data_IF_804217300800
#
_entry.id   IF_804217300800
#
_cell.length_a   1.000
_cell.length_b   1.000
_cell.length_c   1.000
_cell.angle_alpha   90.00
_cell.angle_beta   90.00
_cell.angle_gamma   90.00
#
_symmetry.space_group_name_H-M   'P 1'
#
loop_
_entity.id
_entity.type
_entity.pdbx_description
1 polymer ?
#
# COMPACT_ATOMS: atom_id res chain seq x y z
N UNK A 1 -16.07 -12.64 -20.62
CA UNK A 1 -16.25 -11.45 -20.43
C UNK A 1 -15.70 -10.58 -20.46
N UNK A 2 -15.43 -9.27 -21.40
CA UNK A 2 -14.39 -8.29 -21.21
C UNK A 2 -14.96 -7.00 -20.29
N UNK A 3 -14.74 -6.62 -19.30
CA UNK A 3 -14.60 -6.08 -18.60
C UNK A 3 -13.67 -4.99 -17.68
N UNK A 4 -13.22 -4.13 -17.95
CA UNK A 4 -12.12 -3.34 -17.21
C UNK A 4 -12.51 -2.62 -15.84
N UNK A 5 -11.51 -3.06 -14.42
CA UNK A 5 -12.02 -2.52 -13.76
C UNK A 5 -11.23 -0.91 -13.26
N UNK A 6 -12.11 -0.30 -12.84
CA UNK A 6 -11.22 1.20 -12.65
C UNK A 6 -11.09 1.31 -11.29
N UNK A 7 -12.16 1.24 -10.88
CA UNK A 7 -12.27 1.65 -8.94
C UNK A 7 -12.52 0.22 -8.38
N UNK A 8 -11.79 -0.23 -7.04
CA UNK A 8 -12.43 -0.65 -5.82
C UNK A 8 -12.73 0.04 -4.55
N UNK A 9 -13.37 -0.53 -3.74
CA UNK A 9 -13.48 0.11 -2.43
C UNK A 9 -14.04 -0.83 -1.58
N UNK A 10 -14.74 -0.25 -0.24
CA UNK A 10 -14.80 -1.10 0.74
C UNK A 10 -16.27 -0.35 0.79
N UNK A 11 -17.21 -1.50 1.76
CA UNK A 11 -18.61 -1.04 2.48
C UNK A 11 -18.64 -1.89 3.57
N UNK A 12 -18.81 -1.07 4.93
CA UNK A 12 -18.38 -2.07 6.45
C UNK A 12 -19.65 -2.47 6.85
N UNK A 13 -20.87 -1.98 6.94
CA UNK A 13 -21.98 -2.46 7.19
C UNK A 13 -23.08 -2.84 5.51
N UNK A 14 -23.38 -4.36 5.32
CA UNK A 14 -23.10 -5.02 5.80
C UNK A 14 -21.76 -5.25 4.90
N UNK A 15 -20.30 -5.83 5.54
CA UNK A 15 -19.19 -5.50 4.76
C UNK A 15 -18.89 -6.47 3.49
N UNK A 16 -18.77 -5.79 2.65
CA UNK A 16 -18.47 -5.85 1.16
C UNK A 16 -17.86 -4.82 0.54
N UNK A 17 -17.27 -5.46 -0.37
CA UNK A 17 -15.96 -4.96 -1.49
C UNK A 17 -16.53 -4.17 -2.81
N UNK A 18 -16.74 -3.10 -3.00
CA UNK A 18 -17.31 -2.62 -4.17
C UNK A 18 -16.39 -2.55 -5.45
N UNK A 19 -16.94 -2.81 -6.39
CA UNK A 19 -16.53 -2.67 -7.59
C UNK A 19 -16.59 -1.40 -8.80
N UNK A 20 -16.31 -0.89 -9.17
CA UNK A 20 -16.24 0.15 -10.50
C UNK A 20 -15.95 -0.75 -11.67
N UNK A 21 -16.20 -1.01 -12.36
CA UNK A 21 -15.76 -1.30 -13.86
C UNK A 21 -16.56 -1.04 -14.93
N UNK A 22 -15.97 -0.56 -16.01
CA UNK A 22 -16.26 -0.40 -17.52
C UNK A 22 -16.97 -1.62 -18.51
N UNK A 23 -18.00 -1.89 -18.56
CA UNK A 23 -18.44 -3.19 -19.81
C UNK A 23 -18.11 -2.46 -21.00
N UNK A 24 -16.86 -3.44 -21.80
CA UNK A 24 -16.32 -2.90 -22.92
C UNK A 24 -17.54 -2.59 -24.29
N UNK A 25 -18.39 -3.92 -24.18
CA UNK A 25 -19.45 -3.79 -25.10
C UNK A 25 -20.53 -2.55 -25.18
N UNK A 26 -20.48 -2.21 -24.10
CA UNK A 26 -21.45 -1.32 -23.65
C UNK A 26 -21.18 0.18 -23.50
N UNK A 27 -19.54 0.30 -23.20
CA UNK A 27 -18.96 1.36 -22.94
C UNK A 27 -19.55 2.24 -21.25
N UNK A 28 -20.52 1.48 -20.83
CA UNK A 28 -21.06 2.04 -19.40
C UNK A 28 -20.39 1.90 -18.26
N UNK A 29 -20.11 2.88 -17.29
CA UNK A 29 -20.06 2.30 -16.08
C UNK A 29 -21.69 1.46 -15.27
N UNK A 30 -20.38 0.33 -14.76
CA UNK A 30 -21.78 -0.38 -13.93
C UNK A 30 -20.77 -0.68 -12.32
N UNK A 31 -21.39 -1.00 -11.35
CA UNK A 31 -21.04 -0.80 -10.21
C UNK A 31 -21.29 -2.36 -9.87
N UNK A 32 -20.70 -2.91 -9.32
CA UNK A 32 -20.96 -4.30 -8.76
C UNK A 32 -20.74 -4.56 -7.25
N UNK A 33 -21.36 -5.04 -6.21
CA UNK A 33 -21.13 -5.15 -4.75
C UNK A 33 -20.98 -6.54 -4.75
N UNK A 34 -19.46 -6.92 -4.20
CA UNK A 34 -19.58 -8.27 -3.61
C UNK A 34 -19.39 -8.58 -2.30
N UNK A 35 -20.34 -9.02 -1.45
CA UNK A 35 -20.37 -9.45 0.02
C UNK A 35 -19.53 -10.33 0.68
N UNK A 36 -18.42 -9.93 1.37
CA UNK A 36 -17.48 -10.72 2.13
C UNK A 36 -18.27 -11.81 2.89
N UNK A 37 -18.13 -12.96 2.69
CA UNK A 37 -18.89 -13.78 3.62
C UNK A 37 -17.95 -14.60 4.49
N UNK A 38 -18.30 -14.67 5.88
CA UNK A 38 -17.31 -15.54 6.42
C UNK A 38 -15.93 -14.69 6.76
N UNK A 39 -15.74 -13.26 7.07
CA UNK A 39 -15.03 -12.92 7.59
C UNK A 39 -15.14 -11.86 8.93
N UNK A 40 -14.04 -12.26 9.64
CA UNK A 40 -14.27 -11.88 10.65
C UNK A 40 -12.72 -11.31 11.21
N UNK A 41 -12.44 -10.69 12.56
CA UNK A 41 -11.64 -9.82 13.23
C UNK A 41 -10.21 -10.54 12.89
N UNK A 42 -10.31 -11.80 12.94
CA UNK A 42 -9.44 -12.80 12.94
C UNK A 42 -9.07 -13.52 11.62
N UNK A 43 -9.51 -13.35 10.75
CA UNK A 43 -9.20 -14.02 9.25
C UNK A 43 -7.78 -13.56 8.88
N UNK A 44 -7.49 -13.96 8.01
CA UNK A 44 -6.00 -13.73 7.61
C UNK A 44 -6.48 -12.78 6.28
N UNK A 45 -6.15 -11.85 5.82
CA UNK A 45 -6.55 -11.16 4.73
C UNK A 45 -5.71 -11.65 3.48
N UNK A 46 -4.86 -11.95 3.65
CA UNK A 46 -4.16 -12.88 2.46
C UNK A 46 -5.08 -13.81 1.70
N UNK A 47 -5.84 -15.12 2.45
CA UNK A 47 -6.52 -16.34 2.11
C UNK A 47 -7.57 -15.73 1.77
N UNK A 48 -8.46 -14.26 2.32
CA UNK A 48 -9.46 -14.29 1.97
C UNK A 48 -9.65 -13.70 0.84
N UNK A 49 -8.37 -12.80 0.61
CA UNK A 49 -8.16 -12.19 -0.81
C UNK A 49 -7.74 -12.62 -2.39
N UNK A 50 -7.21 -14.10 -2.15
CA UNK A 50 -7.00 -15.18 -2.60
C UNK A 50 -8.53 -15.39 -3.14
N UNK A 51 -9.23 -16.04 -1.71
CA UNK A 51 -10.54 -16.84 -2.18
C UNK A 51 -11.70 -16.08 -3.05
N UNK A 52 -11.32 -14.29 -2.74
CA UNK A 52 -12.23 -13.58 -2.99
C UNK A 52 -11.97 -13.77 -5.08
N UNK A 53 -10.61 -13.51 -4.77
CA UNK A 53 -10.01 -13.42 -6.61
C UNK A 53 -10.39 -14.75 -7.47
N UNK A 54 -9.95 -16.08 -7.14
CA UNK A 54 -10.55 -16.85 -7.12
C UNK A 54 -12.35 -17.52 -7.33
N UNK A 55 -12.91 -17.03 -6.74
CA UNK A 55 -14.52 -17.90 -6.80
C UNK A 55 -14.97 -17.12 -7.99
N UNK A 56 -15.94 -17.78 -8.72
CA UNK A 56 -16.68 -18.04 -9.95
C UNK A 56 -17.14 -17.44 -10.58
N UNK A 57 -17.88 -16.94 -9.20
CA UNK A 57 -18.73 -15.54 -9.89
C UNK A 57 -18.34 -14.32 -10.14
N UNK A 58 -16.94 -13.85 -9.45
CA UNK A 58 -16.48 -12.25 -9.46
C UNK A 58 -15.18 -12.47 -10.36
N UNK A 59 -14.02 -14.09 -10.24
CA UNK A 59 -12.90 -13.79 -10.91
C UNK A 59 -12.94 -13.27 -12.21
N UNK A 60 -13.65 -12.90 -12.89
CA UNK A 60 -13.29 -12.16 -14.90
C UNK A 60 -13.85 -11.19 -14.54
N UNK A 61 -13.96 -10.43 -13.12
CA UNK A 61 -14.33 -9.28 -13.09
C UNK A 61 -13.32 -8.74 -12.11
N UNK A 62 -12.54 -9.32 -11.13
CA UNK A 62 -11.21 -9.27 -10.57
C UNK A 62 -9.91 -9.52 -10.81
N UNK A 63 -10.09 -10.19 -12.41
CA UNK A 63 -8.63 -10.41 -13.10
C UNK A 63 -7.68 -9.40 -13.30
N UNK A 64 -8.21 -8.12 -13.22
CA UNK A 64 -7.87 -6.63 -13.69
C UNK A 64 -7.09 -6.42 -12.05
N UNK A 65 -7.62 -6.66 -11.63
CA UNK A 65 -7.57 -6.04 -9.40
C UNK A 65 -5.80 -7.16 -8.75
N UNK A 66 -5.00 -6.28 -8.84
CA UNK A 66 -3.61 -6.96 -8.67
C UNK A 66 -4.44 -7.22 -6.79
N UNK A 67 -3.66 -8.66 -6.56
CA UNK A 67 -4.49 -9.23 -5.24
C UNK A 67 -3.76 -8.21 -4.25
N UNK A 68 -2.45 -7.48 -3.68
CA UNK A 68 -2.57 -6.45 -2.89
C UNK A 68 -3.62 -5.60 -2.72
N UNK A 69 -4.12 -5.17 -3.42
CA UNK A 69 -5.49 -4.33 -3.62
C UNK A 69 -6.59 -4.67 -3.21
N UNK A 70 -6.57 -6.36 -3.27
CA UNK A 70 -7.77 -6.83 -2.62
C UNK A 70 -7.30 -6.79 -1.12
N UNK A 71 -6.04 -7.39 -0.72
CA UNK A 71 -5.47 -7.51 0.87
C UNK A 71 -5.76 -6.52 1.51
N UNK A 72 -5.22 -5.18 0.83
CA UNK A 72 -5.59 -4.11 1.04
C UNK A 72 -6.74 -3.64 2.11
N UNK A 73 -8.10 -3.50 1.07
CA UNK A 73 -9.38 -3.95 1.07
C UNK A 73 -9.86 -4.61 1.85
N UNK A 74 -9.44 -5.88 2.80
CA UNK A 74 -9.56 -7.15 3.68
C UNK A 74 -8.55 -6.52 5.16
N UNK A 75 -7.68 -5.95 5.15
CA UNK A 75 -7.07 -5.46 6.32
C UNK A 75 -8.12 -4.36 6.73
N UNK A 76 -8.62 -3.17 5.58
CA UNK A 76 -8.93 -2.17 5.78
C UNK A 76 -10.41 -2.96 6.41
N UNK A 77 -11.43 -4.13 6.23
CA UNK A 77 -12.23 -4.20 6.80
C UNK A 77 -11.92 -4.38 8.01
N UNK A 78 -11.05 -5.64 7.93
CA UNK A 78 -10.74 -6.03 9.64
C UNK A 78 -10.51 -5.30 10.83
N UNK A 79 -9.70 -4.07 10.51
CA UNK A 79 -9.67 -3.21 11.57
C UNK A 79 -10.68 -2.31 11.64
N UNK A 80 -11.61 -2.04 10.77
CA UNK A 80 -12.65 -1.44 11.06
C UNK A 80 -13.70 -2.30 11.79
N UNK A 81 -13.68 -3.85 11.89
CA UNK A 81 -14.03 -4.79 12.63
C UNK A 81 -13.61 -4.64 14.13
N UNK A 82 -12.29 -4.40 14.15
CA UNK A 82 -11.63 -4.41 15.10
C UNK A 82 -12.17 -2.79 16.05
N UNK A 83 -12.74 -1.67 15.64
CA UNK A 83 -12.76 -0.44 16.51
C UNK A 83 -11.56 0.20 15.70
N UNK A 84 -11.11 0.38 15.12
CA UNK A 84 -10.11 1.03 14.59
C UNK A 84 -10.83 2.37 13.94
N UNK A 85 -10.40 3.46 13.79
CA UNK A 85 -11.29 4.86 12.93
C UNK A 85 -10.72 4.35 10.81
N UNK A 86 -11.26 4.86 10.74
CA UNK A 86 -10.65 5.05 9.31
C UNK A 86 -9.39 6.09 8.99
N UNK A 87 -9.22 7.19 9.67
CA UNK A 87 -8.06 7.75 9.79
C UNK A 87 -7.07 7.37 10.03
N UNK A 88 -6.95 6.43 11.00
CA UNK A 88 -5.76 5.64 11.84
C UNK A 88 -5.05 4.33 10.69
N UNK A 89 -6.63 4.01 9.92
CA UNK A 89 -5.94 2.61 9.00
C UNK A 89 -5.32 3.24 7.74
N UNK A 90 -5.61 4.62 7.30
CA UNK A 90 -5.29 5.09 6.18
C UNK A 90 -3.64 5.73 6.64
N UNK A 91 -3.91 6.24 7.69
CA UNK A 91 -2.51 6.75 8.28
C UNK A 91 -1.63 5.67 8.28
N UNK A 92 -1.72 4.51 8.66
CA UNK A 92 -0.99 3.31 9.04
C UNK A 92 -0.39 2.82 7.47
N UNK A 93 -0.77 3.27 6.54
CA UNK A 93 -0.31 2.69 5.17
C UNK A 93 0.34 4.03 4.05
N UNK A 94 0.61 5.05 4.88
CA UNK A 94 1.47 6.58 4.54
C UNK A 94 2.97 5.93 5.73
N UNK A 95 3.83 6.42 4.88
CA UNK A 95 5.26 6.12 5.11
C UNK A 95 5.53 8.14 5.95
N UNK A 96 5.72 7.92 7.37
CA UNK A 96 5.33 8.46 7.71
C UNK A 96 6.69 9.63 8.29
N UNK A 97 7.68 10.22 8.08
CA UNK A 97 9.25 10.09 8.16
C UNK A 97 9.88 10.44 9.87
N UNK A 98 8.74 11.10 10.30
CA UNK A 98 9.10 11.49 11.64
C UNK A 98 8.76 10.40 12.80
N UNK A 99 8.16 9.18 12.30
CA UNK A 99 7.33 7.77 13.15
C UNK A 99 8.65 7.57 14.15
N UNK A 100 8.13 7.12 14.95
CA UNK A 100 9.16 5.94 16.07
C UNK A 100 9.03 4.73 15.65
N UNK A 101 9.90 4.30 14.98
CA UNK A 101 9.55 2.67 14.04
C UNK A 101 9.88 1.48 15.62
N UNK A 102 10.56 2.29 16.53
CA UNK A 102 11.14 0.88 17.44
C UNK A 102 9.25 0.83 18.52
N UNK A 103 8.49 1.74 18.15
CA UNK A 103 7.54 1.53 19.19
C UNK A 103 6.44 0.41 18.54
N UNK A 104 6.84 0.37 17.17
CA UNK A 104 6.07 -0.63 16.49
C UNK A 104 5.74 -2.04 16.45
N UNK A 105 4.89 -3.14 16.34
CA UNK A 105 4.76 -3.91 16.53
C UNK A 105 5.60 -4.95 15.09
N UNK A 106 5.89 -6.39 15.32
CA UNK A 106 6.70 -7.18 14.03
C UNK A 106 6.11 -6.84 13.04
N UNK A 107 4.68 -6.68 13.20
CA UNK A 107 4.08 -7.12 11.80
C UNK A 107 3.63 -5.67 11.41
N UNK A 108 3.65 -4.62 11.79
CA UNK A 108 3.41 -3.11 10.98
C UNK A 108 5.19 -2.88 10.85
N UNK A 109 6.47 -2.95 11.52
CA UNK A 109 7.11 -2.75 11.26
C UNK A 109 7.57 -3.60 9.75
N UNK A 110 7.17 -4.97 9.40
CA UNK A 110 7.53 -5.89 8.05
C UNK A 110 6.71 -5.15 7.20
N UNK A 111 5.54 -4.46 7.21
CA UNK A 111 4.49 -3.75 6.34
C UNK A 111 5.29 -2.51 6.35
N UNK A 112 5.88 -1.63 6.76
CA UNK A 112 6.76 -0.47 6.24
C UNK A 112 7.23 -0.79 5.40
N UNK A 113 8.01 -1.48 5.93
CA UNK A 113 9.89 -1.97 5.01
C UNK A 113 9.43 -2.68 3.81
N UNK A 114 8.66 -3.19 3.86
CA UNK A 114 7.90 -3.96 2.68
C UNK A 114 7.64 -2.30 1.67
N UNK A 115 6.96 -1.53 2.25
CA UNK A 115 6.63 -0.28 1.49
C UNK A 115 7.59 0.50 1.44
N UNK A 116 9.01 0.84 1.81
CA UNK A 116 10.51 1.38 1.63
C UNK A 116 10.58 0.50 0.75
N UNK A 117 10.86 -0.91 0.87
CA UNK A 117 11.58 -1.87 -0.36
C UNK A 117 11.26 -1.83 -1.79
N UNK A 118 10.07 -1.44 -1.78
CA UNK A 118 9.52 -1.42 -2.89
C UNK A 118 9.63 0.24 -4.10
N UNK A 119 9.96 0.95 -2.68
CA UNK A 119 10.06 2.95 -3.55
C UNK A 119 11.60 2.97 -3.77
N UNK A 120 12.34 1.75 -3.01
CA UNK A 120 14.07 1.80 -3.18
C UNK A 120 13.64 1.12 -4.85
N UNK A 121 13.31 0.41 -4.71
CA UNK A 121 13.12 -1.07 -5.95
C UNK A 121 12.99 0.04 -7.28
N UNK A 122 12.21 0.79 -6.93
CA UNK A 122 11.63 1.52 -8.56
C UNK A 122 12.53 2.55 -8.25
N UNK A 123 13.49 3.58 -7.60
CA UNK A 123 13.91 4.72 -8.02
C UNK A 123 15.83 4.15 -7.81
N UNK A 124 15.45 2.72 -7.49
CA UNK A 124 16.91 2.05 -8.18
C UNK A 124 17.88 1.81 -9.54
N UNK A 125 18.11 2.58 -10.19
CA UNK A 125 19.13 2.90 -11.14
C UNK A 125 19.92 1.42 -11.08
N UNK A 126 19.68 0.67 -12.06
CA UNK A 126 20.98 -0.22 -12.61
C UNK A 126 21.76 0.11 -13.03
N UNK A 127 23.37 -0.72 -13.39
CA UNK A 127 24.37 -0.15 -14.03
C UNK A 127 23.68 -0.55 -15.43
N UNK A 128 22.93 -1.06 -15.87
CA UNK A 128 22.51 -1.56 -17.44
C UNK A 128 21.02 -0.25 -18.11
N UNK A 129 20.80 0.62 -16.85
CA UNK A 129 20.57 1.60 -17.39
C UNK A 129 21.44 2.94 -18.18
N UNK A 130 20.45 3.65 -19.31
CA UNK A 130 21.36 4.26 -20.06
C UNK A 130 21.20 5.66 -19.23
N UNK A 131 20.52 5.84 -17.86
CA UNK A 131 20.61 7.72 -17.15
C UNK A 131 21.78 6.36 -15.78
N UNK A 132 22.53 5.32 -16.20
CA UNK A 132 23.54 4.80 -15.01
C UNK A 132 25.05 6.04 -14.82
N UNK A 133 25.23 6.85 -14.36
CA UNK A 133 26.12 7.65 -14.37
C UNK A 133 27.13 6.93 -13.38
N UNK A 134 28.17 6.82 -13.63
CA UNK A 134 29.52 6.43 -12.56
C UNK A 134 29.62 7.37 -11.86
N UNK A 135 29.93 7.37 -10.32
CA UNK A 135 30.52 8.17 -9.56
C UNK A 135 29.76 10.12 -9.61
N UNK A 136 28.51 9.72 -9.57
CA UNK A 136 27.62 10.80 -9.57
C UNK A 136 27.76 11.52 -8.32
N UNK A 137 28.20 12.73 -8.97
CA UNK A 137 28.70 13.85 -7.50
C UNK A 137 27.58 14.49 -7.30
N UNK A 138 26.50 14.89 -6.24
CA UNK A 138 25.16 15.82 -5.80
C UNK A 138 26.23 16.14 -4.52
N UNK A 139 25.99 17.57 -5.17
CA UNK A 139 25.76 18.54 -3.93
C UNK A 139 24.76 18.52 -3.37
N UNK A 140 24.84 18.46 -2.05
CA UNK A 140 23.32 18.48 -1.41
C UNK A 140 23.51 20.00 -0.53
N UNK A 141 22.29 20.62 -0.84
CA UNK A 141 22.09 21.75 -0.88
C UNK A 141 22.33 22.09 0.97
N UNK A 142 23.37 22.63 1.72
CA UNK A 142 23.34 22.85 2.78
C UNK A 142 22.36 23.84 3.39
N UNK A 143 21.54 24.21 2.89
CA UNK A 143 20.44 24.89 3.27
C UNK A 143 19.44 24.55 4.16
N UNK A 144 18.96 23.23 3.80
CA UNK A 144 18.09 22.70 4.61
C UNK A 144 18.76 21.46 5.84
N UNK A 145 20.23 21.82 5.82
CA UNK A 145 21.21 20.62 6.49
C UNK A 145 20.78 21.10 8.29
N UNK A 146 19.99 19.92 8.64
CA UNK A 146 19.86 19.85 10.28
C UNK A 146 21.17 20.11 11.04
N UNK A 147 21.24 20.93 12.06
CA UNK A 147 22.03 20.92 12.91
C UNK A 147 22.82 19.67 13.39
N UNK A 148 23.40 18.62 13.09
CA UNK A 148 23.51 17.56 13.69
C UNK A 148 24.69 17.89 15.02
N UNK A 149 24.53 17.61 16.26
CA UNK A 149 25.31 17.70 17.32
C UNK A 149 26.39 17.35 17.11
N UNK A 150 26.73 16.42 15.64
CA UNK A 150 28.30 15.64 15.15
C UNK A 150 28.77 16.24 14.36
N UNK A 151 27.87 17.83 13.62
CA UNK A 151 28.90 18.09 12.82
C UNK A 151 29.36 19.34 13.45
N UNK A 152 29.58 19.34 14.38
CA UNK A 152 30.46 20.25 15.41
C UNK A 152 31.66 19.97 15.42
N UNK A 153 32.57 20.11 14.57
CA UNK A 153 33.94 19.91 14.33
C UNK A 153 34.44 21.07 15.65
N UNK A 154 34.95 20.43 16.67
CA UNK A 154 35.67 21.25 17.97
C UNK A 154 36.69 21.56 16.88
N UNK A 155 36.94 22.68 16.48
CA UNK A 155 38.32 23.61 16.30
C UNK A 155 39.12 24.41 17.15
N UNK A 156 39.50 23.07 18.28
CA UNK A 156 40.52 23.65 19.48
C UNK A 156 41.86 22.79 19.11
N UNK A 157 42.31 24.02 18.22
CA UNK A 157 43.66 24.09 18.07
C UNK A 157 44.46 24.07 18.37
N UNK A 158 45.35 23.22 18.51
CA UNK A 158 46.24 22.62 19.55
C UNK A 158 47.67 23.59 19.63
#
# INVERSE_FOLDING_TARGET
>A
MSCEAKRCGVRFSPPSIVLMYVHTDTKKMRKRIIPVRNFSKYSDCSVAAERLKNHPRHRDYLRQVPQSQLEKLHIILRDHMQGSSLEDILASFRLDPEEDLNKLDDEELARKKGQMDRLFERNRKRTDDPDFVYDLEVEFDKSNQEKCSWDEESDDEF
#
